data_IF_450399950070
#
_entry.id   IF_450399950070
#
_cell.length_a   1.000
_cell.length_b   1.000
_cell.length_c   1.000
_cell.angle_alpha   90.00
_cell.angle_beta   90.00
_cell.angle_gamma   90.00
#
_symmetry.space_group_name_H-M   'P 1'
#
loop_
_entity.id
_entity.type
_entity.pdbx_description
1 polymer ?
#
# COMPACT_ATOMS: atom_id res chain seq x y z
N UNK A 1 -0.32 16.27 39.03
CA UNK A 1 -1.26 15.11 38.97
C UNK A 1 -0.97 14.05 37.51
N UNK A 2 -0.49 12.67 38.74
CA UNK A 2 -0.47 11.62 38.04
C UNK A 2 -1.71 10.86 37.44
N UNK A 3 -1.63 10.80 35.51
CA UNK A 3 -2.65 10.06 34.48
C UNK A 3 -2.70 9.02 34.88
N UNK A 4 -4.05 8.97 35.60
CA UNK A 4 -3.93 7.28 36.07
C UNK A 4 -4.38 6.93 34.32
N UNK A 5 -3.15 6.02 33.98
CA UNK A 5 -3.44 5.19 32.72
C UNK A 5 -4.20 3.80 33.06
N UNK A 6 -5.13 3.96 32.55
CA UNK A 6 -5.95 2.80 33.11
C UNK A 6 -5.09 1.57 31.48
N UNK A 7 -4.82 0.36 32.52
CA UNK A 7 -4.40 -0.91 32.15
C UNK A 7 -4.75 -0.99 30.27
N UNK A 8 -5.35 -0.54 29.88
CA UNK A 8 -5.83 -0.62 28.14
C UNK A 8 -5.00 0.37 27.63
N UNK A 9 -4.27 1.05 27.65
CA UNK A 9 -3.59 1.84 26.53
C UNK A 9 -3.05 1.06 25.37
N UNK A 10 -2.48 -0.25 25.46
CA UNK A 10 -2.50 -1.13 24.23
C UNK A 10 -3.58 -1.99 24.32
N UNK A 11 -4.79 -1.64 23.97
CA UNK A 11 -5.90 -2.65 23.12
C UNK A 11 -4.93 -3.54 22.22
N UNK A 12 -5.79 -4.79 22.57
CA UNK A 12 -4.99 -5.64 21.72
C UNK A 12 -5.50 -5.43 19.93
N UNK A 13 -4.13 -5.93 19.75
CA UNK A 13 -4.65 -5.18 17.96
C UNK A 13 -5.72 -6.02 17.40
N UNK A 14 -6.53 -4.84 17.16
CA UNK A 14 -7.89 -5.28 16.01
C UNK A 14 -8.31 -4.38 14.84
N UNK A 15 -6.72 -3.62 15.01
CA UNK A 15 -7.14 -2.96 13.74
C UNK A 15 -7.17 -1.50 13.45
N UNK A 16 -7.36 -0.74 12.49
CA UNK A 16 -7.65 0.73 12.69
C UNK A 16 -8.93 1.08 12.43
N UNK A 17 -9.74 2.03 13.96
CA UNK A 17 -10.91 2.17 13.39
C UNK A 17 -11.19 3.68 12.39
N UNK A 18 -11.79 3.37 11.07
CA UNK A 18 -12.36 4.06 10.23
C UNK A 18 -13.43 4.97 10.44
N UNK A 19 -14.43 4.54 11.98
CA UNK A 19 -14.87 5.75 12.40
C UNK A 19 -14.39 6.83 13.14
N UNK A 20 -13.10 7.11 13.39
CA UNK A 20 -12.29 8.03 13.72
C UNK A 20 -11.72 8.98 13.56
N UNK A 21 -12.35 10.27 14.19
CA UNK A 21 -12.16 11.76 13.46
C UNK A 21 -10.68 12.29 12.96
N UNK A 22 -9.79 11.31 13.42
CA UNK A 22 -8.39 11.23 12.65
C UNK A 22 -8.02 10.42 11.96
N UNK A 23 -8.77 9.43 11.25
CA UNK A 23 -8.91 8.47 10.21
C UNK A 23 -8.25 9.07 8.89
N UNK A 24 -9.42 10.36 8.76
CA UNK A 24 -9.18 10.33 7.06
C UNK A 24 -8.03 11.37 7.13
N UNK A 25 -7.19 12.45 8.35
CA UNK A 25 -6.03 13.04 8.21
C UNK A 25 -4.70 11.70 7.98
N UNK A 26 -4.96 10.64 8.88
CA UNK A 26 -4.02 10.15 8.47
C UNK A 26 -3.82 9.09 7.20
N UNK A 27 -4.97 8.99 6.56
CA UNK A 27 -5.00 8.03 5.13
C UNK A 27 -4.08 9.46 4.27
N UNK A 28 -4.86 10.56 3.86
CA UNK A 28 -4.54 11.16 3.35
C UNK A 28 -2.78 12.16 3.78
N UNK A 29 -2.19 11.94 4.80
CA UNK A 29 -1.14 11.62 5.21
C UNK A 29 -0.05 10.73 4.64
N UNK A 30 -0.36 9.67 4.36
CA UNK A 30 -0.07 8.46 3.77
C UNK A 30 0.20 8.54 2.33
N UNK A 31 -0.90 8.93 1.78
CA UNK A 31 -0.65 8.88 0.21
C UNK A 31 -0.08 9.87 -0.29
N UNK A 32 -0.35 11.30 0.47
CA UNK A 32 0.57 11.84 0.04
C UNK A 32 2.12 12.35 0.37
N UNK A 33 2.23 11.48 0.82
CA UNK A 33 3.76 11.35 1.81
C UNK A 33 4.79 11.38 0.57
N UNK A 34 4.24 10.43 -0.73
CA UNK A 34 5.80 10.09 -1.77
C UNK A 34 5.98 11.62 -2.11
N UNK A 35 4.57 12.42 -2.55
CA UNK A 35 5.03 13.35 -2.85
C UNK A 35 5.52 14.36 -2.34
N UNK A 36 4.94 14.83 -1.25
CA UNK A 36 5.44 15.89 -0.27
C UNK A 36 7.50 15.30 -0.77
N UNK A 37 7.74 14.14 -0.28
CA UNK A 37 8.97 13.75 -0.01
C UNK A 37 9.85 13.87 -1.37
N UNK A 38 8.93 13.56 -2.50
CA UNK A 38 10.06 13.95 -3.65
C UNK A 38 10.19 15.19 -4.36
N UNK A 39 9.61 16.42 -3.37
CA UNK A 39 9.63 18.19 -3.67
C UNK A 39 9.39 18.28 -4.96
N UNK A 40 8.51 17.46 -6.07
CA UNK A 40 8.64 17.54 -7.34
C UNK A 40 7.47 18.49 -8.03
N UNK A 41 7.40 19.35 -8.89
CA UNK A 41 6.15 19.99 -9.84
C UNK A 41 4.95 19.07 -9.67
N UNK A 42 4.93 17.89 -9.50
CA UNK A 42 3.86 16.89 -9.94
C UNK A 42 3.88 15.55 -8.97
N UNK A 43 3.04 14.76 -9.49
CA UNK A 43 3.25 13.44 -8.88
C UNK A 43 4.13 12.20 -9.40
N UNK A 44 5.16 11.85 -9.00
CA UNK A 44 6.23 11.05 -9.52
C UNK A 44 5.90 9.51 -9.34
N UNK A 45 6.19 8.51 -10.02
CA UNK A 45 5.88 7.03 -10.03
C UNK A 45 5.80 6.98 -8.58
N UNK A 46 6.38 6.72 -7.48
CA UNK A 46 5.88 6.21 -6.26
C UNK A 46 4.55 7.01 -5.42
N UNK A 47 4.14 8.38 -6.06
CA UNK A 47 3.05 9.22 -5.67
C UNK A 47 1.86 7.88 -6.33
N UNK A 48 1.45 7.90 -7.88
CA UNK A 48 0.82 7.20 -8.23
C UNK A 48 0.53 6.12 -7.90
N UNK A 49 1.79 5.07 -8.39
CA UNK A 49 1.56 3.82 -7.81
C UNK A 49 1.13 3.97 -6.21
N UNK A 50 1.01 4.27 -5.24
CA UNK A 50 0.41 4.58 -4.03
C UNK A 50 -0.94 5.01 -3.77
N UNK A 51 -1.39 5.40 -4.89
CA UNK A 51 -2.84 6.31 -5.43
C UNK A 51 -3.33 4.70 -5.97
N UNK A 52 -2.93 4.13 -6.86
CA UNK A 52 -3.43 3.09 -7.66
C UNK A 52 -3.73 1.97 -6.37
N UNK A 53 -2.72 1.86 -5.14
CA UNK A 53 -2.55 0.86 -4.52
C UNK A 53 -4.29 0.95 -3.85
N UNK A 54 -4.48 2.33 -2.94
CA UNK A 54 -5.77 3.37 -2.27
C UNK A 54 -6.39 2.73 -3.58
N UNK A 55 -6.36 3.11 -5.07
CA UNK A 55 -7.75 2.82 -5.84
C UNK A 55 -7.94 1.42 -5.55
N UNK A 56 -7.38 0.20 -5.66
CA UNK A 56 -7.98 -1.49 -5.48
C UNK A 56 -7.96 -1.63 -4.01
N UNK A 57 -7.42 -1.25 -3.17
CA UNK A 57 -8.39 -1.59 -2.02
C UNK A 57 -9.87 -1.07 -1.83
N UNK A 58 -10.28 0.39 -2.07
CA UNK A 58 -11.38 0.60 -2.70
C UNK A 58 -12.00 -0.15 -3.12
N UNK A 59 -11.63 -0.72 -4.06
CA UNK A 59 -12.61 -1.70 -4.95
C UNK A 59 -12.29 -2.73 -4.68
N UNK A 60 -11.58 -3.60 -3.56
CA UNK A 60 -11.78 -4.57 -2.78
C UNK A 60 -13.04 -4.37 -1.71
N UNK A 61 -12.74 -3.22 -1.11
CA UNK A 61 -14.07 -3.03 -0.15
C UNK A 61 -15.41 -2.61 -0.81
N UNK A 62 -15.57 -2.41 -1.94
CA UNK A 62 -16.69 -2.57 -2.93
C UNK A 62 -17.45 -3.51 -2.91
N UNK A 63 -16.26 -4.69 -3.69
CA UNK A 63 -16.92 -5.74 -3.75
C UNK A 63 -17.19 -6.35 -2.66
N UNK A 64 -16.78 -6.38 -1.27
CA UNK A 64 -17.48 -6.53 -0.18
C UNK A 64 -18.28 -6.08 0.21
N UNK A 65 -18.42 -4.91 0.08
CA UNK A 65 -19.73 -4.27 0.51
C UNK A 65 -21.37 -5.09 -0.21
N UNK A 66 -20.78 -5.87 -1.64
CA UNK A 66 -21.57 -6.05 -2.55
C UNK A 66 -22.12 -7.40 -2.14
N UNK A 67 -20.90 -8.26 -0.75
CA UNK A 67 -21.53 -9.59 -0.61
C UNK A 67 -20.32 -10.62 -1.25
N UNK A 68 -19.07 -10.22 -2.20
CA UNK A 68 -18.57 -10.75 -3.15
C UNK A 68 -17.12 -10.71 -2.96
N UNK A 69 -16.03 -11.90 -2.14
CA UNK A 69 -14.82 -12.09 -2.57
C UNK A 69 -13.82 -11.28 -3.54
N UNK A 70 -13.33 -10.41 -2.84
CA UNK A 70 -11.89 -9.75 -4.28
C UNK A 70 -10.29 -10.30 -3.60
N UNK A 71 -9.60 -10.47 -4.34
CA UNK A 71 -8.37 -11.19 -3.81
C UNK A 71 -7.32 -9.50 -4.03
N UNK A 72 -6.87 -8.87 -2.49
CA UNK A 72 -6.61 -7.66 -2.90
C UNK A 72 -5.06 -6.86 -3.41
N UNK A 73 -4.22 -8.94 -3.49
CA UNK A 73 -3.19 -8.95 -4.36
C UNK A 73 -3.36 -8.53 -5.92
N UNK A 74 -4.57 -9.37 -6.35
CA UNK A 74 -5.21 -9.47 -7.65
C UNK A 74 -5.35 -8.02 -8.32
N UNK A 75 -6.00 -7.49 -7.65
CA UNK A 75 -6.66 -6.16 -7.32
C UNK A 75 -5.73 -4.61 -7.69
N UNK A 76 -4.58 -5.11 -6.73
CA UNK A 76 -3.69 -4.14 -6.88
C UNK A 76 -2.85 -4.32 -7.98
N UNK A 77 -2.72 -5.64 -8.20
CA UNK A 77 -1.47 -5.55 -9.85
C UNK A 77 -2.41 -5.22 -11.08
N UNK A 78 -3.81 -5.50 -11.64
CA UNK A 78 -4.69 -4.86 -12.24
C UNK A 78 -4.22 -3.58 -11.90
N UNK A 79 -4.28 -3.04 -10.97
CA UNK A 79 -4.39 -1.67 -10.73
C UNK A 79 -2.95 -0.77 -11.82
N UNK A 80 -1.70 -1.27 -11.22
CA UNK A 80 -0.90 -1.38 -11.15
C UNK A 80 -0.41 -1.58 -13.35
N UNK A 81 -1.00 -2.43 -13.58
CA UNK A 81 -1.17 -2.90 -14.81
C UNK A 81 -1.96 -2.09 -15.86
N UNK A 82 -2.87 -1.38 -15.53
CA UNK A 82 -3.36 -0.36 -16.19
C UNK A 82 -2.59 1.39 -16.13
N UNK A 83 -1.89 0.70 -15.41
CA UNK A 83 -1.11 2.53 -15.18
C UNK A 83 -0.14 1.94 -16.17
N UNK A 84 0.75 1.00 -15.61
CA UNK A 84 1.57 0.58 -16.70
C UNK A 84 1.80 0.53 -17.76
N UNK A 85 0.55 0.14 -18.35
CA UNK A 85 -0.07 0.17 -20.34
C UNK A 85 -0.46 1.78 -20.46
N UNK A 86 -0.80 2.79 -19.59
CA UNK A 86 -0.93 4.10 -19.56
C UNK A 86 0.08 4.93 -20.00
N UNK A 87 1.18 4.61 -18.86
CA UNK A 87 2.97 4.81 -19.13
C UNK A 87 3.21 4.08 -19.81
N UNK A 88 3.67 3.59 -21.38
CA UNK A 88 4.00 3.20 -22.45
C UNK A 88 4.19 2.03 -22.37
N UNK A 89 4.28 0.71 -21.14
CA UNK A 89 4.31 -0.56 -21.18
C UNK A 89 3.94 -1.35 -22.14
N UNK A 90 4.47 -1.88 -23.06
CA UNK A 90 3.48 -3.18 -24.34
C UNK A 90 3.74 -4.39 -23.55
N UNK A 91 2.37 -4.93 -23.40
CA UNK A 91 2.20 -6.21 -22.90
C UNK A 91 2.17 -7.67 -23.34
N UNK A 92 2.98 -8.36 -23.27
CA UNK A 92 2.53 -9.33 -24.31
C UNK A 92 0.94 -9.74 -24.89
N UNK A 93 0.70 -10.25 -25.96
CA UNK A 93 -0.52 -10.88 -26.42
C UNK A 93 -1.82 -11.72 -25.21
N UNK A 94 -0.49 -12.40 -24.89
CA UNK A 94 -1.23 -13.58 -23.61
C UNK A 94 -1.24 -12.47 -22.37
N UNK A 95 -1.02 -11.27 -22.02
CA UNK A 95 -1.20 -10.87 -20.75
C UNK A 95 -2.55 -10.02 -20.72
N UNK A 96 -3.24 -9.86 -19.16
CA UNK A 96 -4.66 -9.75 -18.99
C UNK A 96 -4.59 -8.32 -19.48
N UNK A 97 -5.67 -7.87 -19.88
CA UNK A 97 -5.98 -6.35 -20.56
C UNK A 97 -6.99 -6.16 -18.71
N UNK A 98 -6.68 -5.26 -18.05
CA UNK A 98 -7.17 -5.20 -17.07
C UNK A 98 -8.46 -4.23 -17.98
N UNK A 99 -9.85 -3.86 -17.03
CA UNK A 99 -10.88 -3.35 -17.73
C UNK A 99 -10.44 -1.86 -17.01
N UNK A 100 -10.75 -0.67 -17.38
CA UNK A 100 -11.00 0.82 -17.51
C UNK A 100 -11.51 0.73 -16.31
N UNK A 101 -11.21 1.76 -15.44
CA UNK A 101 -11.74 2.16 -13.90
C UNK A 101 -12.12 3.46 -13.92
N UNK A 102 -12.74 4.08 -13.13
CA UNK A 102 -13.12 5.34 -13.10
C UNK A 102 -11.48 6.46 -12.12
N UNK A 103 -10.74 5.85 -12.13
CA UNK A 103 -9.48 6.25 -11.18
C UNK A 103 -9.22 7.62 -12.04
N UNK A 104 -8.72 7.23 -13.33
CA UNK A 104 -7.81 8.31 -14.41
C UNK A 104 -8.52 9.36 -14.63
N UNK A 105 -9.97 9.47 -15.12
CA UNK A 105 -11.05 10.03 -15.14
C UNK A 105 -11.23 11.20 -13.84
N UNK A 106 -11.34 10.60 -12.98
CA UNK A 106 -11.74 11.39 -11.67
C UNK A 106 -10.57 11.78 -10.96
N UNK A 107 -9.39 11.34 -11.30
CA UNK A 107 -7.87 11.67 -10.42
C UNK A 107 -6.65 12.27 -11.82
N UNK A 108 -7.10 12.85 -12.40
CA UNK A 108 -6.59 13.58 -13.87
C UNK A 108 -4.65 13.79 -13.49
N UNK A 109 -4.57 14.28 -12.00
CA UNK A 109 -3.12 15.07 -11.62
C UNK A 109 -2.52 13.56 -10.57
N UNK A 110 -2.65 12.18 -10.68
CA UNK A 110 -2.38 11.38 -10.25
C UNK A 110 -2.36 10.28 -11.35
N UNK A 111 -2.94 10.54 -12.46
CA UNK A 111 -2.70 9.24 -13.71
C UNK A 111 -2.05 10.07 -14.71
N UNK A 112 -1.33 11.13 -14.44
CA UNK A 112 -0.61 11.88 -15.47
C UNK A 112 0.21 11.42 -15.89
N UNK A 113 0.30 10.89 -17.72
CA UNK A 113 1.25 9.65 -18.16
C UNK A 113 2.96 10.70 -18.50
N UNK A 114 3.60 9.75 -18.01
CA UNK A 114 5.20 9.92 -18.32
C UNK A 114 5.98 8.70 -18.37
N UNK A 115 7.29 9.05 -18.67
CA UNK A 115 8.33 8.08 -18.94
C UNK A 115 8.88 7.54 -17.49
N UNK A 116 8.50 5.86 -17.63
CA UNK A 116 9.16 5.27 -16.29
C UNK A 116 9.91 4.20 -16.53
N UNK A 117 10.72 3.82 -15.35
CA UNK A 117 11.25 2.72 -15.75
C UNK A 117 11.65 1.82 -14.17
N UNK A 118 12.94 1.66 -13.74
CA UNK A 118 12.97 0.70 -13.14
C UNK A 118 12.46 -0.96 -12.68
N UNK A 119 12.36 -1.52 -11.36
CA UNK A 119 12.21 -2.53 -10.83
C UNK A 119 10.56 -3.33 -10.88
N UNK A 120 10.18 -1.64 -10.89
CA UNK A 120 8.51 -2.23 -10.76
C UNK A 120 7.86 -1.72 -12.28
N UNK A 121 8.28 -1.04 -12.70
CA UNK A 121 8.27 -0.72 -14.52
C UNK A 121 7.92 -2.21 -15.31
N UNK A 122 9.66 -2.26 -15.30
CA UNK A 122 10.20 -3.50 -16.12
C UNK A 122 9.18 -4.97 -15.78
N UNK A 123 8.94 -5.07 -14.17
CA UNK A 123 7.57 -6.10 -13.69
C UNK A 123 6.79 -6.53 -14.33
N UNK A 124 5.76 -4.84 -14.56
CA UNK A 124 4.70 -4.72 -14.57
C UNK A 124 4.50 -5.07 -16.40
N UNK A 125 5.75 -4.11 -16.99
CA UNK A 125 6.02 -5.05 -18.60
C UNK A 125 5.85 -6.49 -19.09
N UNK A 126 6.19 -7.25 -18.06
CA UNK A 126 6.03 -8.70 -18.47
C UNK A 126 4.40 -9.01 -18.82
N UNK A 127 3.66 -8.11 -17.94
CA UNK A 127 2.34 -8.45 -17.73
C UNK A 127 1.98 -10.10 -17.05
N UNK A 128 2.55 -10.35 -15.97
CA UNK A 128 2.53 -11.38 -15.21
C UNK A 128 3.03 -10.96 -14.39
N UNK A 129 1.76 -11.97 -13.25
CA UNK A 129 1.67 -10.93 -11.55
C UNK A 129 2.79 -12.27 -11.12
N UNK A 130 3.79 -11.00 -10.31
CA UNK A 130 4.91 -11.85 -9.42
C UNK A 130 4.43 -12.14 -8.03
N UNK A 131 4.77 -13.51 -7.60
CA UNK A 131 4.15 -14.02 -6.31
C UNK A 131 5.44 -14.45 -5.43
N UNK A 132 5.44 -14.22 -4.16
CA UNK A 132 6.46 -14.62 -3.10
C UNK A 132 7.60 -16.14 -3.28
N UNK A 133 6.97 -17.00 -3.63
CA UNK A 133 7.86 -18.34 -4.51
C UNK A 133 7.93 -18.29 -5.95
N UNK A 134 7.64 -17.26 -6.86
CA UNK A 134 7.66 -17.40 -8.29
C UNK A 134 7.32 -16.02 -8.62
N UNK A 135 8.67 -15.51 -8.61
CA UNK A 135 8.85 -13.58 -8.39
C UNK A 135 8.99 -13.75 -9.96
N UNK A 136 8.55 -12.57 -10.56
CA UNK A 136 8.64 -12.15 -11.94
C UNK A 136 10.09 -11.88 -12.56
N UNK A 137 10.53 -11.44 -11.26
CA UNK A 137 12.02 -10.43 -11.02
C UNK A 137 12.80 -10.84 -10.00
N UNK A 138 13.32 -12.34 -9.97
CA UNK A 138 13.69 -12.66 -8.28
C UNK A 138 14.74 -11.44 -7.81
N UNK A 139 15.78 -10.81 -8.46
CA UNK A 139 16.60 -10.20 -7.54
C UNK A 139 15.74 -8.63 -7.57
N UNK A 140 15.19 -7.96 -8.36
CA UNK A 140 14.22 -7.18 -7.97
C UNK A 140 14.54 -6.58 -6.63
N UNK A 141 15.04 -5.34 -6.08
CA UNK A 141 15.57 -4.89 -5.09
C UNK A 141 15.55 -3.58 -4.48
N UNK A 142 14.65 -2.73 -5.59
CA UNK A 142 14.68 -1.44 -5.07
C UNK A 142 13.73 -0.43 -4.37
N UNK A 143 14.29 0.07 -3.57
CA UNK A 143 13.18 1.12 -2.64
C UNK A 143 11.86 1.66 -3.20
N UNK A 144 11.41 1.33 -3.95
CA UNK A 144 9.93 2.08 -5.21
C UNK A 144 9.07 1.48 -4.61
N UNK A 145 9.05 0.15 -4.01
CA UNK A 145 7.63 -0.24 -3.67
C UNK A 145 7.14 0.08 -2.02
N UNK A 146 8.22 0.55 -1.65
CA UNK A 146 7.85 0.32 0.09
C UNK A 146 6.83 2.07 -0.05
N UNK A 147 6.47 2.64 -1.29
CA UNK A 147 5.88 4.12 -1.30
C UNK A 147 4.48 3.48 -1.59
N UNK A 148 4.80 2.49 -2.26
CA UNK A 148 3.26 1.75 -2.67
C UNK A 148 2.60 0.89 -2.17
N UNK A 149 3.74 0.39 -0.69
CA UNK A 149 3.24 -0.57 0.34
C UNK A 149 2.28 0.43 1.57
N UNK A 150 3.17 1.51 1.73
CA UNK A 150 2.42 2.29 2.90
C UNK A 150 1.02 2.42 3.09
N UNK A 151 -0.08 2.37 2.05
CA UNK A 151 -1.09 2.24 2.55
C UNK A 151 -1.77 1.11 2.97
N UNK A 152 -1.06 0.24 2.44
CA UNK A 152 -1.76 -0.92 2.89
C UNK A 152 -1.64 -0.67 4.86
N UNK A 153 -0.44 0.02 5.42
CA UNK A 153 -0.37 0.29 7.05
C UNK A 153 -2.11 1.25 7.40
N UNK A 154 -2.82 1.06 6.60
CA UNK A 154 -3.68 2.26 7.03
C UNK A 154 -4.95 1.67 6.80
N UNK A 155 -5.29 0.16 6.43
CA UNK A 155 -6.58 -0.55 6.47
C UNK A 155 -7.46 -0.55 8.03
N UNK A 156 -8.85 -0.29 7.34
CA UNK A 156 -9.40 -0.95 8.86
C UNK A 156 -9.67 -2.24 9.18
N UNK A 157 -9.58 -2.33 10.73
CA UNK A 157 -10.52 -3.53 11.09
C UNK A 157 -9.15 -4.49 10.64
N UNK A 158 -8.03 -4.30 10.49
CA UNK A 158 -7.13 -5.70 10.41
C UNK A 158 -5.61 -5.14 11.15
N UNK A 159 -5.32 -6.10 11.86
CA UNK A 159 -4.49 -5.69 12.69
C UNK A 159 -3.19 -6.33 12.51
N UNK A 160 -1.95 -6.21 12.88
CA UNK A 160 -0.42 -6.39 12.47
C UNK A 160 -0.21 -7.84 11.95
N UNK A 161 -1.03 -9.10 12.25
CA UNK A 161 -0.52 -9.85 11.97
C UNK A 161 -1.23 -10.37 10.39
N UNK A 162 -2.54 -10.08 10.09
CA UNK A 162 -2.94 -10.74 8.28
C UNK A 162 -2.26 -9.15 7.56
N UNK A 163 -1.94 -8.16 8.56
CA UNK A 163 -1.25 -6.94 7.41
C UNK A 163 0.00 -7.38 6.66
N UNK A 164 0.65 -8.48 7.62
CA UNK A 164 2.14 -9.02 6.91
C UNK A 164 2.14 -9.70 5.72
N UNK A 165 0.85 -10.87 5.74
CA UNK A 165 0.50 -11.45 4.22
C UNK A 165 0.32 -10.52 3.19
N UNK A 166 -1.03 -9.16 3.75
CA UNK A 166 -1.23 -8.33 2.72
C UNK A 166 0.16 -7.53 2.14
N UNK A 167 1.32 -7.22 2.90
CA UNK A 167 2.32 -6.72 2.18
C UNK A 167 3.13 -7.44 1.85
N UNK A 168 3.49 -8.31 2.08
CA UNK A 168 4.71 -9.06 1.53
C UNK A 168 4.31 -9.86 0.12
N UNK A 169 2.46 -9.85 -0.02
CA UNK A 169 2.08 -10.75 -1.53
C UNK A 169 2.08 -9.49 -2.11
N UNK A 170 2.13 -7.92 -2.21
CA UNK A 170 1.79 -6.51 -2.48
C UNK A 170 3.10 -6.80 -3.29
N UNK A 171 4.12 -6.79 -2.16
CA UNK A 171 6.05 -6.54 -2.96
C UNK A 171 6.30 -7.44 -3.74
N UNK A 172 6.24 -8.52 -3.70
CA UNK A 172 6.21 -9.68 -4.45
C UNK A 172 5.18 -9.39 -5.99
N UNK A 173 4.39 -8.74 -6.04
CA UNK A 173 3.89 -8.57 -7.32
C UNK A 173 4.92 -8.10 -8.66
N UNK A 174 5.79 -7.05 -7.99
CA UNK A 174 7.50 -6.79 -8.96
C UNK A 174 8.59 -7.08 -8.40
N UNK A 175 8.81 -7.29 -6.79
CA UNK A 175 9.94 -7.40 -6.60
C UNK A 175 10.47 -8.79 -5.73
N UNK A 176 11.23 -9.79 -6.47
CA UNK A 176 11.48 -11.01 -5.77
C UNK A 176 12.45 -11.25 -4.75
N UNK A 177 13.63 -9.96 -4.46
CA UNK A 177 14.04 -9.76 -3.31
C UNK A 177 13.62 -10.01 -2.14
N UNK A 178 13.83 -11.25 -1.07
CA UNK A 178 13.43 -11.08 0.54
C UNK A 178 13.84 -10.08 0.88
N UNK A 179 14.61 -8.89 0.95
CA UNK A 179 15.32 -7.94 1.12
C UNK A 179 13.79 -6.99 1.35
N UNK A 180 13.58 -6.65 -0.13
CA UNK A 180 12.84 -5.86 -0.37
C UNK A 180 11.33 -6.00 0.15
N UNK A 181 10.84 -7.40 0.10
CA UNK A 181 9.89 -7.61 0.87
C UNK A 181 9.59 -7.44 2.04
N UNK A 182 10.47 -7.97 2.70
CA UNK A 182 10.84 -7.70 4.29
C UNK A 182 10.48 -6.08 4.52
N UNK A 183 11.36 -5.47 3.73
CA UNK A 183 11.35 -3.62 3.77
C UNK A 183 9.73 -3.04 3.64
N UNK A 184 9.26 -3.96 2.58
CA UNK A 184 7.63 -3.55 2.37
C UNK A 184 7.37 -3.95 3.42
N UNK A 185 6.71 -4.87 4.20
CA UNK A 185 6.15 -5.41 5.40
C UNK A 185 6.62 -4.35 6.83
N UNK A 186 8.12 -3.77 6.59
CA UNK A 186 8.31 -2.86 7.70
C UNK A 186 7.84 -1.57 7.44
N UNK A 187 7.68 -1.04 5.95
CA UNK A 187 7.07 -0.16 5.55
C UNK A 187 5.25 -0.02 6.39
N UNK A 188 4.74 -1.31 5.90
CA UNK A 188 3.21 -1.15 6.39
C UNK A 188 3.28 -1.38 7.87
N UNK A 189 3.49 -1.88 8.60
CA UNK A 189 3.64 -2.01 9.68
C UNK A 189 4.50 -0.79 10.59
N UNK A 190 5.12 -0.33 10.45
CA UNK A 190 5.54 1.58 10.69
C UNK A 190 4.28 2.13 10.46
N UNK A 191 3.58 2.36 9.29
CA UNK A 191 2.45 3.22 8.78
C UNK A 191 1.54 2.49 10.03
N UNK A 192 1.15 1.24 10.40
CA UNK A 192 -0.38 1.19 11.15
C UNK A 192 0.59 1.26 12.40
N UNK A 193 1.61 1.12 13.10
CA UNK A 193 1.66 1.82 14.50
C UNK A 193 1.66 3.00 14.33
N UNK A 194 2.24 3.72 13.57
CA UNK A 194 2.20 4.96 13.72
C UNK A 194 0.82 5.41 13.62
N UNK A 195 -0.24 5.38 13.29
CA UNK A 195 -1.50 5.55 12.96
C UNK A 195 -2.11 5.30 14.53
N UNK A 196 -2.23 3.88 14.68
CA UNK A 196 -2.27 3.22 16.38
C UNK A 196 -2.03 4.51 17.51
N UNK A 197 -0.90 5.00 17.41
CA UNK A 197 -0.31 5.71 18.33
C UNK A 197 -0.79 7.23 18.34
N UNK A 198 -0.98 7.46 17.16
CA UNK A 198 -1.63 8.83 16.76
C UNK A 198 -3.12 8.90 17.66
N UNK A 199 -3.54 7.93 17.35
CA UNK A 199 -5.24 7.57 17.56
C UNK A 199 -5.40 7.39 18.84
N UNK A 200 -4.59 6.71 19.96
CA UNK A 200 -4.46 6.17 21.44
C UNK A 200 -4.06 7.85 21.82
N UNK A 201 -3.08 8.00 21.44
CA UNK A 201 -2.28 9.16 22.15
C UNK A 201 -1.00 8.89 22.81
N UNK A 202 -0.80 7.21 23.05
CA UNK A 202 0.48 6.93 23.43
C UNK A 202 1.57 6.88 23.16
N UNK A 203 2.24 7.58 24.14
CA UNK A 203 3.89 7.84 24.24
C UNK A 203 4.62 6.99 23.72
N UNK A 204 6.04 6.78 23.09
CA UNK A 204 6.96 5.36 22.78
C UNK A 204 7.68 4.53 24.29
N UNK A 205 7.06 5.44 25.31
CA UNK A 205 7.89 4.74 26.62
C UNK A 205 6.33 4.30 27.48
N UNK A 206 5.56 4.42 26.97
CA UNK A 206 4.10 3.75 27.35
C UNK A 206 4.04 2.32 26.95
N UNK A 207 3.95 2.77 25.37
CA UNK A 207 4.66 1.00 24.52
C UNK A 207 5.38 0.14 25.30
N UNK A 208 6.82 0.78 25.78
CA UNK A 208 7.72 0.02 25.88
C UNK A 208 7.55 -0.52 27.51
N UNK A 209 6.44 0.05 28.29
CA UNK A 209 6.71 -0.53 29.96
C UNK A 209 5.58 -1.61 30.00
N UNK A 210 4.33 -1.77 28.73
CA UNK A 210 3.45 -2.55 28.44
C UNK A 210 4.39 -3.88 28.17
N UNK A 211 5.11 -3.81 27.00
CA UNK A 211 5.52 -4.98 26.48
C UNK A 211 6.91 -5.48 27.16
N UNK A 212 7.27 -4.87 27.95
CA UNK A 212 8.36 -5.23 28.97
C UNK A 212 8.04 -6.48 30.08
#
# INVERSE_FOLDING_TARGET
MTREHPTELLDRDHGLDAASDSYPGSVRGVVLAPWVASGGPGPDQSTQLAARTVSALNEVARWAADGQNADPTACAWLAYLRWAVENGARLPEDAPHPPSDGFDREHPTLAAPGEHGGDTFDALTTGALGEVMRPVLPLAGSPELLARTAPYGVLPGIGWKPLVALAVDSAAITHGSPEAQTAAVGMALAVHAAVRARASGAELREVVAETA
#
